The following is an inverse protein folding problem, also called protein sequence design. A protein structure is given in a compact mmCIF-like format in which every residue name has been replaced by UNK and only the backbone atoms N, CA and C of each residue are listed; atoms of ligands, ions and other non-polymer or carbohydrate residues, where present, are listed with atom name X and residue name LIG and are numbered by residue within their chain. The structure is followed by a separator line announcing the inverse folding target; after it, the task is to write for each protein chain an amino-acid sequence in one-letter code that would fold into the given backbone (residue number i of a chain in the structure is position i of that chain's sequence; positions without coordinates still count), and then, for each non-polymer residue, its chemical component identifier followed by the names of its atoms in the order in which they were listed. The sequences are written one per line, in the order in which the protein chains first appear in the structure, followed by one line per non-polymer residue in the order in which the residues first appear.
data_IF_765062990869
#
_entry.id   IF_765062990869
#
_cell.length_a   1.000
_cell.length_b   1.000
_cell.length_c   1.000
_cell.angle_alpha   90.00
_cell.angle_beta   90.00
_cell.angle_gamma   90.00
#
_symmetry.space_group_name_H-M   'P 1'
#
loop_
_entity.id
_entity.type
_entity.pdbx_description
1 polymer ?
#
# COMPACT_ATOMS: atom_id res chain seq x y z
N UNK A 1 -15.74 -2.30 16.02
CA UNK A 1 -14.75 -3.66 15.14
C UNK A 1 -14.39 -2.55 13.62
N UNK A 2 -13.22 -2.16 13.07
CA UNK A 2 -12.53 -1.26 11.84
C UNK A 2 -12.74 -1.77 10.72
N UNK A 3 -12.68 -3.11 10.90
CA UNK A 3 -13.03 -3.95 9.53
C UNK A 3 -14.01 -5.07 9.69
N UNK A 4 -15.56 -4.84 9.11
CA UNK A 4 -17.03 -5.10 8.83
C UNK A 4 -16.66 -7.20 9.11
N UNK A 5 -17.36 -7.58 10.44
CA UNK A 5 -17.48 -8.37 10.32
C UNK A 5 -17.48 -9.62 9.33
N UNK A 6 -18.20 -9.35 8.41
CA UNK A 6 -18.55 -10.02 7.31
C UNK A 6 -17.31 -10.20 6.40
N UNK A 7 -16.17 -9.14 6.42
CA UNK A 7 -15.28 -9.08 5.72
C UNK A 7 -14.50 -10.35 6.40
N UNK A 8 -14.01 -9.85 7.72
CA UNK A 8 -13.37 -11.07 8.66
C UNK A 8 -13.62 -12.27 8.51
N UNK A 9 -14.99 -12.75 8.34
CA UNK A 9 -15.52 -14.20 8.10
C UNK A 9 -15.21 -14.65 6.70
N UNK A 10 -15.38 -13.78 5.97
CA UNK A 10 -14.70 -14.49 4.47
C UNK A 10 -13.49 -14.45 4.34
N UNK A 11 -12.49 -13.36 4.87
CA UNK A 11 -10.66 -13.85 4.81
C UNK A 11 -10.39 -14.61 5.65
N UNK A 12 -11.55 -15.30 6.72
CA UNK A 12 -10.99 -16.38 7.70
C UNK A 12 -11.46 -17.56 6.77
N UNK A 13 -12.39 -17.80 6.45
CA UNK A 13 -13.16 -19.19 5.71
C UNK A 13 -12.14 -19.04 4.21
N UNK A 14 -11.54 -18.01 3.98
CA UNK A 14 -10.56 -17.84 2.62
C UNK A 14 -9.43 -18.52 3.19
N UNK A 15 -8.72 -18.39 3.75
CA UNK A 15 -7.79 -18.96 4.62
C UNK A 15 -7.79 -20.25 4.69
N UNK A 16 -8.97 -20.51 5.79
CA UNK A 16 -8.95 -22.06 5.79
C UNK A 16 -9.25 -22.83 4.37
N UNK A 17 -10.15 -22.33 3.32
CA UNK A 17 -9.80 -23.55 2.47
C UNK A 17 -8.45 -23.60 1.62
N UNK A 18 -7.63 -22.72 1.64
CA UNK A 18 -6.42 -22.34 1.46
C UNK A 18 -5.40 -23.82 1.89
N UNK A 19 -5.57 -23.39 3.33
CA UNK A 19 -5.04 -24.47 4.23
C UNK A 19 -5.86 -26.18 4.18
N UNK A 20 -7.10 -26.26 3.58
CA UNK A 20 -7.57 -27.33 3.31
C UNK A 20 -7.25 -28.13 2.19
N UNK A 21 -6.54 -27.27 1.00
CA UNK A 21 -5.97 -27.71 -0.09
C UNK A 21 -4.85 -27.57 0.24
N UNK A 22 -3.96 -27.64 1.41
CA UNK A 22 -2.58 -28.06 1.23
C UNK A 22 -1.70 -26.80 0.72
N UNK A 23 -2.71 -25.58 0.02
CA UNK A 23 -1.87 -24.20 0.07
C UNK A 23 -1.00 -23.31 0.85
N UNK A 24 0.54 -23.89 0.91
CA UNK A 24 1.54 -22.69 1.50
C UNK A 24 1.42 -21.50 1.17
N UNK A 25 1.38 -20.94 -0.17
CA UNK A 25 1.07 -19.48 -0.73
C UNK A 25 -0.02 -19.16 -1.53
N UNK A 26 -0.71 -18.58 -0.92
CA UNK A 26 -1.38 -17.99 -1.69
C UNK A 26 -2.03 -16.45 -1.18
N UNK A 27 -2.84 -15.35 -2.44
CA UNK A 27 -3.23 -14.20 -1.83
C UNK A 27 -4.36 -13.98 -1.29
N UNK A 28 -3.81 -13.09 -0.02
CA UNK A 28 -5.03 -11.90 0.29
C UNK A 28 -5.43 -11.06 0.07
N UNK A 29 -4.61 -9.88 -0.93
CA UNK A 29 -5.23 -8.67 -1.48
C UNK A 29 -4.49 -8.87 -2.57
N UNK A 30 -5.04 -8.51 -3.63
CA UNK A 30 -4.35 -8.25 -4.93
C UNK A 30 -4.20 -6.84 -4.87
N UNK A 31 -3.00 -6.20 -4.89
CA UNK A 31 -2.75 -4.82 -5.57
C UNK A 31 -2.94 -4.81 -6.98
N UNK A 32 -4.17 -3.69 -6.92
CA UNK A 32 -4.35 -3.49 -8.95
C UNK A 32 -3.64 -2.33 -9.51
N UNK A 33 -2.99 -1.86 -9.85
CA UNK A 33 -2.57 -0.49 -10.23
C UNK A 33 -2.49 -0.40 -11.39
N UNK A 34 -4.19 -0.01 -12.34
CA UNK A 34 -4.48 0.66 -13.33
C UNK A 34 -4.13 1.40 -14.43
N UNK A 35 -3.16 2.34 -13.92
CA UNK A 35 -2.38 3.02 -14.08
C UNK A 35 -1.55 3.97 -13.00
N UNK A 36 -0.36 4.36 -14.35
CA UNK A 36 0.64 5.08 -13.22
C UNK A 36 0.70 6.49 -13.29
N UNK A 37 -0.19 7.27 -13.62
CA UNK A 37 -0.48 8.86 -14.00
C UNK A 37 -0.68 9.44 -12.80
N UNK A 38 -0.81 10.00 -12.47
CA UNK A 38 -0.72 10.93 -10.76
C UNK A 38 -1.30 12.65 -10.99
N UNK A 39 -2.00 12.86 -9.88
CA UNK A 39 -2.12 14.14 -10.24
C UNK A 39 -1.17 15.13 -8.93
N UNK A 40 -0.30 14.33 -8.41
CA UNK A 40 0.47 14.77 -7.77
C UNK A 40 2.18 14.40 -7.91
N UNK A 41 3.16 14.59 -7.38
CA UNK A 41 4.30 14.42 -7.23
C UNK A 41 5.10 14.07 -6.11
N UNK A 42 4.54 13.44 -5.08
CA UNK A 42 4.84 13.74 -4.07
C UNK A 42 6.90 13.00 -3.77
N UNK A 43 7.62 13.27 -2.96
CA UNK A 43 8.76 13.12 -2.87
C UNK A 43 9.29 11.67 -2.42
N UNK A 44 8.51 11.38 -1.80
CA UNK A 44 8.76 9.31 -1.02
C UNK A 44 7.69 8.36 -2.22
N UNK A 45 7.32 9.14 -3.59
CA UNK A 45 6.67 8.09 -4.20
C UNK A 45 7.01 8.21 -5.54
N UNK A 46 8.04 7.01 -6.30
CA UNK A 46 8.09 6.87 -7.76
C UNK A 46 7.55 5.97 -8.54
N UNK A 47 6.33 6.46 -8.63
CA UNK A 47 4.89 5.76 -9.67
C UNK A 47 4.92 6.71 -10.58
N UNK A 48 5.16 7.92 -10.78
CA UNK A 48 5.46 8.82 -11.94
C UNK A 48 6.51 9.29 -12.54
N UNK A 49 7.71 8.46 -12.12
CA UNK A 49 8.65 8.51 -12.48
C UNK A 49 9.02 7.74 -13.97
N UNK A 50 8.06 7.71 -14.97
CA UNK A 50 8.10 7.02 -16.02
C UNK A 50 7.84 8.21 -17.26
N UNK A 51 8.34 7.64 -18.50
CA UNK A 51 8.67 8.71 -19.62
C UNK A 51 6.64 8.70 -19.59
N UNK A 52 6.11 9.55 -20.49
CA UNK A 52 4.60 10.14 -20.91
C UNK A 52 4.38 8.73 -21.77
N UNK A 53 4.62 8.00 -22.77
CA UNK A 53 4.12 6.40 -23.04
C UNK A 53 4.02 5.97 -22.22
N UNK A 54 4.71 5.62 -20.45
CA UNK A 54 4.11 4.90 -20.21
C UNK A 54 3.17 5.02 -19.13
N UNK A 55 3.34 6.47 -18.55
CA UNK A 55 2.02 7.38 -17.94
C UNK A 55 0.80 7.38 -18.95
N UNK A 56 0.79 7.38 -20.16
CA UNK A 56 -0.44 7.38 -20.80
C UNK A 56 -1.00 5.79 -21.01
N UNK A 57 -0.30 4.43 -20.25
CA UNK A 57 -0.46 3.34 -20.84
C UNK A 57 -1.85 3.05 -19.45
N UNK A 58 -2.83 2.68 -20.08
CA UNK A 58 -3.94 1.95 -18.68
C UNK A 58 -4.44 0.94 -18.82
N UNK A 59 -4.35 -0.06 -17.88
CA UNK A 59 -5.12 -1.58 -18.14
C UNK A 59 -6.78 -1.14 -18.58
N UNK A 60 -7.56 -2.26 -19.48
CA UNK A 60 -8.63 -1.80 -19.62
C UNK A 60 -9.49 -2.54 -18.79
N UNK A 61 -10.98 -2.14 -18.79
CA UNK A 61 -11.83 -3.13 -17.68
C UNK A 61 -11.81 -4.67 -17.46
N UNK A 62 -11.76 -5.33 -19.03
CA UNK A 62 -11.06 -6.71 -18.87
C UNK A 62 -10.19 -7.23 -18.41
N UNK A 63 -8.59 -6.61 -18.47
CA UNK A 63 -7.50 -6.89 -17.99
C UNK A 63 -7.74 -7.26 -16.67
N UNK A 64 -8.37 -5.61 -16.19
CA UNK A 64 -8.32 -5.13 -14.50
C UNK A 64 -9.44 -6.79 -14.18
N UNK A 65 -10.76 -7.05 -14.80
CA UNK A 65 -10.76 -8.34 -14.00
C UNK A 65 -10.46 -9.71 -14.24
N UNK A 66 -9.52 -9.54 -15.65
CA UNK A 66 -8.79 -10.99 -15.70
C UNK A 66 -8.24 -11.49 -14.75
N UNK A 67 -7.47 -10.37 -14.14
CA UNK A 67 -6.31 -10.02 -12.91
C UNK A 67 -6.85 -10.42 -11.82
N UNK A 68 -8.29 -9.96 -11.61
CA UNK A 68 -8.94 -10.04 -9.93
C UNK A 68 -9.38 -11.72 -10.47
N UNK A 69 -9.64 -12.08 -11.36
CA UNK A 69 -10.08 -14.15 -11.59
C UNK A 69 -9.30 -14.63 -11.56
N UNK A 70 -8.09 -13.86 -11.82
CA UNK A 70 -6.90 -15.46 -11.84
C UNK A 70 -6.29 -15.25 -10.80
N UNK A 71 -6.16 -14.16 -9.72
CA UNK A 71 -5.56 -14.19 -8.42
C UNK A 71 -6.09 -14.59 -7.26
N UNK A 72 -7.84 -14.68 -7.66
CA UNK A 72 -8.79 -14.71 -6.79
C UNK A 72 -8.49 -14.44 -5.19
N UNK A 73 -7.91 -13.37 -4.89
CA UNK A 73 -7.84 -12.65 -3.56
C UNK A 73 -9.14 -12.51 -3.81
N UNK A 74 -9.62 -12.81 -1.74
CA UNK A 74 -10.52 -11.96 -1.62
C UNK A 74 -10.75 -10.39 -1.42
N UNK A 75 -9.43 -9.61 -1.07
CA UNK A 75 -9.69 -8.11 -1.37
C UNK A 75 -8.63 -7.50 -2.43
N UNK A 76 -9.13 -6.65 -2.95
CA UNK A 76 -8.58 -5.92 -4.47
C UNK A 76 -7.95 -4.39 -3.33
N UNK A 77 -7.07 -3.98 -3.35
CA UNK A 77 -6.38 -2.90 -3.47
C UNK A 77 -6.20 -2.15 -5.13
N UNK A 78 -6.80 -1.24 -5.03
CA UNK A 78 -6.52 -0.36 -6.17
C UNK A 78 -5.77 1.11 -6.07
N UNK A 79 -4.43 1.05 -6.27
CA UNK A 79 -3.83 1.75 -5.70
C UNK A 79 -3.39 3.24 -7.11
N UNK A 80 -2.23 2.27 -7.80
CA UNK A 80 -2.04 3.13 -9.27
C UNK A 80 -1.01 4.31 -8.64
N UNK A 81 -1.09 4.80 -9.53
CA UNK A 81 -0.88 6.83 -9.82
C UNK A 81 -2.27 7.54 -8.55
N UNK A 82 -2.84 7.41 -9.56
CA UNK A 82 -4.47 7.68 -8.68
C UNK A 82 -5.47 7.65 -9.69
N UNK A 83 -5.84 6.76 -8.75
CA UNK A 83 -6.59 5.51 -9.89
C UNK A 83 -7.95 6.68 -10.49
N UNK A 84 -8.64 7.66 -9.83
CA UNK A 84 -9.88 8.17 -10.31
C UNK A 84 -9.05 9.08 -11.81
N UNK A 85 -8.23 9.16 -12.18
CA UNK A 85 -7.85 9.66 -12.77
C UNK A 85 -8.16 8.86 -14.36
N UNK A 86 -8.32 7.32 -14.21
CA UNK A 86 -9.00 5.95 -15.04
C UNK A 86 -10.19 6.77 -15.49
N UNK A 87 -10.49 6.29 -16.84
CA UNK A 87 -11.41 6.96 -17.50
C UNK A 87 -12.90 6.08 -16.98
N UNK A 88 -12.71 4.77 -16.56
CA UNK A 88 -13.59 2.99 -16.39
C UNK A 88 -13.51 2.89 -15.29
N UNK A 89 -12.85 3.32 -14.10
CA UNK A 89 -12.83 3.26 -12.66
C UNK A 89 -13.93 3.01 -12.45
N UNK A 90 -15.13 3.69 -12.07
CA UNK A 90 -16.07 3.40 -11.97
C UNK A 90 -17.10 1.72 -12.08
N UNK A 91 -16.61 1.24 -13.59
CA UNK A 91 -16.63 0.23 -14.08
C UNK A 91 -15.88 -1.06 -13.14
N UNK A 92 -14.79 -0.65 -13.55
CA UNK A 92 -13.57 -1.68 -13.27
C UNK A 92 -13.78 -1.90 -11.33
N UNK A 93 -14.63 -1.15 -10.53
CA UNK A 93 -14.47 -1.03 -9.11
C UNK A 93 -16.49 -1.91 -9.38
N UNK A 94 -17.21 -1.87 -9.94
CA UNK A 94 -18.68 -2.60 -9.76
C UNK A 94 -18.33 -3.24 -10.15
N UNK A 95 -17.48 -3.86 -11.64
CA UNK A 95 -17.49 -5.30 -11.50
C UNK A 95 -16.81 -6.05 -10.77
N UNK A 96 -15.85 -5.40 -9.88
CA UNK A 96 -14.89 -6.31 -9.06
C UNK A 96 -16.48 -6.27 -7.33
N UNK A 97 -16.90 -5.47 -7.40
CA UNK A 97 -17.85 -5.36 -6.35
C UNK A 97 -18.94 -6.34 -6.80
N UNK A 98 -19.29 -6.73 -7.91
CA UNK A 98 -20.06 -7.50 -8.26
C UNK A 98 -19.91 -9.05 -8.08
N UNK A 99 -18.89 -9.23 -7.84
CA UNK A 99 -18.09 -10.59 -8.05
C UNK A 99 -17.29 -10.80 -6.35
N UNK A 100 -18.57 -9.91 -5.25
CA UNK A 100 -17.97 -9.82 -4.08
C UNK A 100 -16.30 -9.41 -3.55
N UNK A 101 -15.79 -9.09 -3.93
CA UNK A 101 -14.29 -9.07 -3.55
C UNK A 101 -14.66 -7.50 -2.88
N UNK A 102 -13.40 -7.66 -1.89
CA UNK A 102 -13.84 -6.06 -1.18
C UNK A 102 -12.50 -5.36 -1.75
N UNK A 103 -13.13 -3.96 -2.13
CA UNK A 103 -12.39 -3.14 -2.94
C UNK A 103 -11.80 -2.06 -2.10
N UNK A 104 -10.60 -1.97 -1.46
CA UNK A 104 -10.28 -0.31 -1.14
C UNK A 104 -9.41 0.08 -2.49
N UNK A 105 -10.13 1.44 -2.79
CA UNK A 105 -10.14 2.74 -3.70
C UNK A 105 -9.27 3.30 -2.68
N UNK A 106 -7.66 3.44 -3.46
CA UNK A 106 -6.47 3.96 -3.05
C UNK A 106 -6.41 5.61 -3.35
N UNK A 107 -6.77 6.89 -2.76
CA UNK A 107 -6.94 8.06 -3.63
C UNK A 107 -5.80 9.77 -2.40
N UNK A 108 -5.39 10.51 -3.52
CA UNK A 108 -5.69 11.22 -2.92
C UNK A 108 -6.04 11.83 -2.44
N UNK A 109 -7.73 11.84 -3.14
CA UNK A 109 -8.76 12.58 -2.71
C UNK A 109 -9.07 13.70 -3.81
N UNK A 110 -8.38 14.62 -3.90
CA UNK A 110 -8.61 15.73 -4.98
C UNK A 110 -9.72 15.80 -5.75
N UNK A 111 -9.76 14.29 -6.47
CA UNK A 111 -11.14 14.25 -7.75
C UNK A 111 -12.12 13.20 -6.93
N UNK A 112 -12.36 13.14 -5.83
CA UNK A 112 -13.02 12.29 -5.26
C UNK A 112 -14.11 12.62 -5.44
N UNK A 113 -14.64 13.71 -4.69
CA UNK A 113 -16.06 14.88 -4.69
C UNK A 113 -16.40 15.30 -5.85
N UNK A 114 -15.71 15.20 -6.68
CA UNK A 114 -16.12 15.43 -8.63
C UNK A 114 -16.72 14.35 -9.41
N UNK A 115 -16.06 12.67 -8.72
CA UNK A 115 -16.26 11.89 -9.03
C UNK A 115 -16.77 10.50 -8.81
N UNK A 116 -17.28 11.27 -7.71
CA UNK A 116 -18.46 10.59 -6.11
C UNK A 116 -19.26 9.66 -6.88
N UNK A 117 -20.03 10.22 -8.23
CA UNK A 117 -20.89 9.83 -8.90
C UNK A 117 -20.92 8.54 -9.78
N UNK A 118 -19.27 8.21 -10.24
CA UNK A 118 -19.47 7.26 -10.52
C UNK A 118 -19.25 5.91 -9.78
N UNK A 119 -19.76 5.84 -8.56
CA UNK A 119 -19.77 4.93 -7.30
C UNK A 119 -20.84 4.99 -7.00
N UNK A 120 -21.42 3.73 -6.42
CA UNK A 120 -22.43 3.33 -5.47
C UNK A 120 -22.18 2.92 -3.95
N UNK A 121 -22.53 3.12 -2.93
CA UNK A 121 -22.09 2.83 -2.03
C UNK A 121 -22.96 1.10 -1.52
N UNK A 122 -21.21 0.25 -1.25
CA UNK A 122 -21.57 -1.22 -0.88
C UNK A 122 -20.70 -1.41 0.19
N UNK A 123 -21.23 -2.47 1.00
CA UNK A 123 -20.20 -3.08 1.78
C UNK A 123 -18.99 -3.53 1.72
N UNK A 124 -18.72 -4.00 0.34
CA UNK A 124 -17.24 -4.21 -0.41
C UNK A 124 -16.44 -3.37 -1.15
N UNK A 125 -17.70 -2.07 -0.78
CA UNK A 125 -16.54 -0.68 -1.32
C UNK A 125 -15.79 0.08 -0.33
N UNK A 126 -14.62 0.76 -0.09
CA UNK A 126 -14.38 1.10 0.66
C UNK A 126 -12.78 2.21 -0.24
N UNK A 127 -13.33 3.45 0.68
CA UNK A 127 -12.24 4.61 -0.31
C UNK A 127 -11.53 4.63 0.56
N UNK A 128 -9.69 4.23 0.35
CA UNK A 128 -8.84 4.39 1.01
C UNK A 128 -7.67 5.62 0.95
N UNK A 129 -8.67 6.72 1.76
CA UNK A 129 -7.94 8.44 1.37
C UNK A 129 -6.63 8.37 1.97
N UNK A 130 -5.59 8.94 1.38
CA UNK A 130 -4.44 9.16 2.00
C UNK A 130 -4.18 10.39 2.61
N UNK A 131 -3.49 10.09 3.57
CA UNK A 131 -3.33 11.22 4.81
C UNK A 131 -2.14 11.28 5.86
N UNK A 132 -0.83 11.52 5.82
CA UNK A 132 0.20 11.18 6.37
C UNK A 132 0.57 11.80 7.78
N UNK A 133 -0.31 12.91 7.89
CA UNK A 133 -0.58 13.97 8.93
C UNK A 133 -1.44 14.81 9.24
N UNK A 134 -1.45 15.67 9.90
CA UNK A 134 -2.08 17.15 9.92
C UNK A 134 -1.64 17.65 8.96
N UNK A 135 -2.48 19.30 8.61
CA UNK A 135 -2.32 19.48 7.35
C UNK A 135 -0.79 20.13 6.97
N UNK A 136 0.10 20.52 7.66
CA UNK A 136 1.39 20.82 7.53
C UNK A 136 2.28 19.59 6.95
N UNK A 137 2.46 18.10 8.39
CA UNK A 137 3.27 17.39 7.75
C UNK A 137 2.22 16.84 6.26
N UNK A 138 1.08 16.72 6.46
CA UNK A 138 0.44 16.32 4.94
C UNK A 138 1.36 16.45 3.66
N UNK A 139 0.86 18.37 3.50
CA UNK A 139 0.72 19.01 2.52
C UNK A 139 2.40 18.99 1.86
N UNK A 140 2.86 19.27 3.44
CA UNK A 140 4.80 18.63 2.74
C UNK A 140 5.04 17.11 2.18
N UNK A 141 4.28 16.15 2.89
CA UNK A 141 4.39 14.77 2.46
C UNK A 141 3.98 14.45 0.79
N UNK A 142 3.37 15.40 0.57
CA UNK A 142 2.68 15.64 -0.81
C UNK A 142 3.35 16.28 -2.27
N UNK A 143 4.00 17.41 -1.44
CA UNK A 143 4.66 18.62 -2.21
C UNK A 143 3.77 19.77 -2.53
N UNK A 144 2.49 19.58 -1.80
CA UNK A 144 1.27 20.86 -2.84
C UNK A 144 0.52 21.20 -1.47
N UNK A 145 0.67 22.43 -1.01
CA UNK A 145 -0.85 22.65 -0.31
C UNK A 145 -2.22 22.86 -0.39
N UNK A 146 -2.76 22.82 0.68
CA UNK A 146 -4.10 22.74 0.26
C UNK A 146 -4.38 21.47 0.04
N UNK A 147 -3.64 20.18 0.06
CA UNK A 147 -4.14 18.50 -0.50
C UNK A 147 -4.99 18.53 0.80
N UNK A 148 -4.14 18.34 1.88
CA UNK A 148 -4.66 18.37 3.31
C UNK A 148 -6.36 18.19 3.65
N UNK A 149 -6.72 19.99 3.24
CA UNK A 149 -8.11 20.32 3.71
C UNK A 149 -8.91 19.98 2.53
N UNK A 150 -8.45 19.46 1.44
CA UNK A 150 -9.38 19.17 0.32
C UNK A 150 -9.74 17.24 0.07
N UNK A 151 -8.85 16.58 0.73
CA UNK A 151 -8.98 15.61 1.69
C UNK A 151 -9.95 15.51 2.62
N UNK A 152 -9.74 16.13 3.65
CA UNK A 152 -10.90 16.37 5.41
C UNK A 152 -12.17 16.27 4.26
N UNK A 153 -12.29 17.17 3.39
CA UNK A 153 -13.61 17.49 2.72
C UNK A 153 -14.45 16.60 2.02
N UNK A 154 -13.15 15.91 1.11
CA UNK A 154 -13.62 14.81 0.27
C UNK A 154 -14.14 13.38 1.48
N UNK A 155 -13.37 13.39 2.58
CA UNK A 155 -13.84 12.40 3.36
C UNK A 155 -15.36 12.72 4.09
N UNK A 156 -15.10 13.93 4.58
CA UNK A 156 -16.70 13.97 4.88
C UNK A 156 -18.20 14.43 3.97
N UNK A 157 -17.88 14.20 2.71
CA UNK A 157 -18.75 14.52 1.77
C UNK A 157 -19.11 12.74 1.13
N UNK A 158 -18.14 12.12 1.09
CA UNK A 158 -18.25 10.74 1.13
C UNK A 158 -18.86 9.65 1.88
N UNK A 159 -18.46 10.12 3.27
CA UNK A 159 -19.15 9.36 4.40
C UNK A 159 -20.81 10.08 4.07
N UNK A 160 -21.67 11.34 3.98
CA UNK A 160 -22.70 11.68 4.27
C UNK A 160 -23.41 11.37 2.73
N UNK A 161 -22.57 11.11 2.27
CA UNK A 161 -23.10 10.00 1.07
C UNK A 161 -22.95 8.27 0.83
N UNK A 162 -23.38 8.22 2.46
CA UNK A 162 -23.21 6.54 2.69
C UNK A 162 -21.91 6.07 2.74
N UNK A 163 -20.75 6.10 2.25
CA UNK A 163 -19.53 5.29 1.58
C UNK A 163 -18.72 4.82 2.66
N UNK A 164 -18.24 3.66 2.67
CA UNK A 164 -17.06 3.74 3.52
C UNK A 164 -15.88 4.66 3.29
N UNK A 165 -14.80 4.66 4.26
CA UNK A 165 -13.42 5.98 4.43
C UNK A 165 -12.98 5.08 5.12
N UNK A 166 -11.55 4.59 4.84
CA UNK A 166 -10.47 4.41 5.43
C UNK A 166 -9.34 5.40 5.46
N UNK A 167 -8.61 5.99 6.36
CA UNK A 167 -7.23 6.77 5.92
C UNK A 167 -6.59 5.79 5.77
N UNK A 168 -5.29 5.99 4.98
CA UNK A 168 -4.33 5.24 4.77
C UNK A 168 -2.41 6.31 5.11
N UNK A 169 -2.42 5.83 5.90
CA UNK A 169 -1.39 7.14 6.58
C UNK A 169 0.19 6.52 6.20
N UNK A 170 1.22 6.82 5.97
CA UNK A 170 2.83 6.63 5.57
C UNK A 170 3.67 7.54 6.43
N UNK A 171 3.92 6.75 7.80
CA UNK A 171 5.35 7.63 8.54
C UNK A 171 6.76 7.43 7.89
N UNK A 172 7.17 9.09 7.91
CA UNK A 172 8.57 8.67 7.48
C UNK A 172 9.20 8.93 8.41
N UNK A 173 10.95 9.40 8.26
CA UNK A 173 11.56 9.79 9.58
C UNK A 173 11.32 11.10 10.60
N UNK A 174 10.75 11.98 9.94
CA UNK A 174 10.93 12.94 10.05
C UNK A 174 9.30 12.57 10.92
N UNK A 175 8.34 11.90 10.94
CA UNK A 175 7.77 11.90 12.00
C UNK A 175 7.80 12.03 13.23
N UNK A 176 7.21 12.99 14.14
CA UNK A 176 7.45 12.83 15.58
C UNK A 176 5.70 12.32 16.23
N UNK A 177 6.59 11.73 17.37
CA UNK A 177 5.52 10.78 17.62
C UNK A 177 4.46 11.43 18.76
N UNK A 178 3.90 12.25 19.17
CA UNK A 178 3.18 13.49 19.37
C UNK A 178 2.44 14.21 18.19
N UNK A 179 3.05 14.82 17.11
CA UNK A 179 2.49 14.78 16.30
C UNK A 179 1.13 13.88 15.36
N UNK A 180 1.93 12.74 15.53
CA UNK A 180 1.24 11.60 14.70
C UNK A 180 -0.02 11.07 15.96
N UNK A 181 0.43 11.14 16.82
CA UNK A 181 -0.87 10.74 18.03
C UNK A 181 -1.80 11.87 17.60
N UNK A 182 -2.20 13.30 17.99
CA UNK A 182 -2.61 13.93 17.40
C UNK A 182 -3.52 14.30 15.93
N UNK A 183 -2.64 13.79 15.00
CA UNK A 183 -3.31 13.14 13.45
C UNK A 183 -4.06 12.24 13.81
N UNK A 184 -3.71 10.89 14.81
CA UNK A 184 -4.72 9.88 14.72
C UNK A 184 -6.16 10.36 15.75
N UNK A 185 -5.68 10.98 16.79
CA UNK A 185 -7.25 11.84 17.45
C UNK A 185 -7.96 12.64 16.69
N UNK A 186 -7.43 13.44 15.85
CA UNK A 186 -8.10 13.99 14.72
C UNK A 186 -8.81 13.27 13.20
N UNK A 187 -8.20 12.14 13.19
CA UNK A 187 -8.95 11.17 11.80
C UNK A 187 -10.08 10.10 12.62
N UNK A 188 -9.56 9.85 14.18
CA UNK A 188 -11.31 9.32 14.81
C UNK A 188 -12.29 10.18 14.43
N UNK A 189 -11.94 11.88 14.77
CA UNK A 189 -13.14 13.08 14.84
C UNK A 189 -13.63 12.28 13.59
N UNK A 190 -13.12 12.52 12.70
CA UNK A 190 -13.80 12.49 11.28
C UNK A 190 -14.52 10.75 11.12
N UNK A 191 -14.77 10.23 11.65
CA UNK A 191 -15.61 8.91 11.94
C UNK A 191 -15.59 8.35 11.20
N UNK A 192 -13.87 7.80 10.17
CA UNK A 192 -13.56 7.04 9.42
C UNK A 192 -13.88 5.19 9.62
N UNK A 193 -13.97 4.27 8.84
CA UNK A 193 -13.89 3.51 9.63
C UNK A 193 -12.51 2.55 9.68
N UNK A 194 -11.58 3.11 9.98
CA UNK A 194 -10.22 2.80 10.62
C UNK A 194 -9.32 3.35 9.56
N UNK A 195 -7.65 3.56 10.39
CA UNK A 195 -6.57 4.06 9.94
C UNK A 195 -5.73 2.75 9.62
N UNK A 196 -5.14 2.70 8.17
CA UNK A 196 -4.28 2.01 7.98
C UNK A 196 -2.81 2.80 8.08
N UNK A 197 -2.00 1.82 8.59
CA UNK A 197 -0.35 3.04 9.08
C UNK A 197 0.47 1.88 8.58
N UNK A 198 1.84 2.11 7.91
CA UNK A 198 2.41 1.72 7.78
C UNK A 198 4.25 2.52 7.71
N UNK A 199 5.16 2.18 8.03
CA UNK A 199 6.25 2.80 7.19
C UNK A 199 6.70 3.11 6.20
N UNK A 200 7.29 4.30 5.79
CA UNK A 200 7.70 4.38 4.68
C UNK A 200 8.92 4.13 4.42
N UNK A 201 9.19 2.85 2.42
CA UNK A 201 9.64 2.20 2.38
C UNK A 201 10.79 2.75 1.28
N UNK A 202 11.78 2.68 1.29
CA UNK A 202 12.49 3.51 -0.08
C UNK A 202 12.31 2.65 -1.34
N UNK A 203 11.36 3.36 -2.00
CA UNK A 203 11.32 2.75 -3.46
C UNK A 203 12.34 3.25 -4.52
N UNK A 204 13.39 2.34 -5.04
CA UNK A 204 14.26 2.60 -5.45
C UNK A 204 14.02 3.83 -6.51
N UNK A 205 12.67 4.08 -6.62
CA UNK A 205 12.65 4.85 -7.86
C UNK A 205 12.01 6.51 -7.32
N UNK A 206 11.84 6.28 -5.86
CA UNK A 206 11.24 7.25 -5.01
C UNK A 206 12.47 8.81 -5.20
N UNK A 207 11.75 9.90 -5.58
CA UNK A 207 13.56 11.24 -5.82
C UNK A 207 13.85 11.48 -4.97
N UNK A 208 13.28 11.10 -3.57
CA UNK A 208 14.05 11.31 -2.21
C UNK A 208 14.28 9.76 -1.44
N UNK A 209 15.56 9.62 -1.26
CA UNK A 209 15.86 8.80 -0.67
C UNK A 209 15.78 8.74 0.85
N UNK A 210 16.37 10.38 1.44
CA UNK A 210 16.68 10.17 2.87
C UNK A 210 15.66 10.36 3.91
N UNK A 211 14.11 10.27 3.15
CA UNK A 211 13.15 10.36 4.04
C UNK A 211 12.41 8.75 5.36
N UNK A 212 13.06 8.03 4.60
CA UNK A 212 12.82 6.47 4.61
C UNK A 212 13.34 6.21 5.84
N UNK A 213 12.05 5.53 7.12
CA UNK A 213 12.75 5.16 8.00
C UNK A 213 13.41 3.12 8.00
N UNK A 214 14.72 3.14 8.59
CA UNK A 214 15.42 2.17 9.53
C UNK A 214 14.18 1.04 9.87
N UNK A 215 14.27 0.08 9.94
CA UNK A 215 13.71 -0.58 11.44
C UNK A 215 13.99 -0.33 12.39
N UNK A 216 15.22 -0.52 12.87
CA UNK A 216 15.05 0.13 14.21
C UNK A 216 14.57 1.34 14.44
N UNK A 217 14.22 2.35 13.87
CA UNK A 217 13.71 3.87 13.82
C UNK A 217 12.22 3.69 13.54
N UNK A 218 11.64 2.49 12.54
CA UNK A 218 10.12 2.13 12.95
C UNK A 218 9.69 1.28 13.75
N UNK A 219 10.36 0.49 14.63
CA UNK A 219 9.99 0.07 15.62
C UNK A 219 10.31 0.83 16.97
N UNK A 220 11.11 2.08 17.28
CA UNK A 220 10.95 3.20 17.95
C UNK A 220 9.77 4.13 17.76
N UNK A 221 9.22 4.61 16.94
CA UNK A 221 8.52 5.38 16.27
C UNK A 221 7.20 4.87 16.89
N UNK A 222 6.61 3.49 16.22
CA UNK A 222 5.48 2.98 16.05
C UNK A 222 5.05 2.71 17.97
N UNK A 223 6.20 2.26 18.44
CA UNK A 223 6.12 2.17 20.57
C UNK A 223 6.08 3.17 20.83
N UNK A 224 6.60 4.67 20.54
CA UNK A 224 6.25 5.76 21.52
C UNK A 224 5.21 6.21 21.01
N UNK A 225 4.46 5.71 19.53
CA UNK A 225 3.06 6.29 19.18
C UNK A 225 2.30 5.73 20.17
N UNK A 226 2.00 4.56 19.61
CA UNK A 226 1.33 3.49 21.23
C UNK A 226 1.20 3.56 22.22
N UNK A 227 2.66 4.29 22.53
CA UNK A 227 2.40 4.26 24.27
C UNK A 227 1.77 5.56 24.53
N UNK A 228 1.78 6.92 23.71
CA UNK A 228 0.56 7.94 23.72
C UNK A 228 -0.47 7.54 23.05
N UNK A 229 -0.99 6.37 22.51
CA UNK A 229 -2.43 6.14 22.23
C UNK A 229 -2.92 5.28 23.16
N UNK A 230 -2.30 4.95 24.88
CA UNK A 230 -3.11 4.12 25.65
C UNK A 230 -4.23 5.40 26.45
N UNK A 231 -5.08 4.36 26.00
CA UNK A 231 -6.44 4.70 26.87
C UNK A 231 -7.17 5.73 25.55
N UNK A 232 -6.93 5.71 24.28
CA UNK A 232 -7.25 6.49 23.65
C UNK A 232 -8.15 5.42 22.29
N UNK A 233 -9.44 6.11 21.62
CA UNK A 233 -10.35 4.88 20.68
C UNK A 233 -9.84 5.14 19.31
N UNK A 234 -8.00 5.09 19.04
CA UNK A 234 -7.61 5.17 17.96
C UNK A 234 -8.69 3.82 17.10
N UNK A 235 -8.82 3.29 15.73
CA UNK A 235 -9.52 2.59 15.21
C UNK A 235 -8.41 2.22 14.06
N UNK A 236 -7.76 0.91 14.21
CA UNK A 236 -6.52 0.24 12.99
C UNK A 236 -7.44 -0.72 12.27
N UNK A 237 -7.20 -0.29 10.82
CA UNK A 237 -7.52 -1.52 9.94
C UNK A 237 -6.88 -2.65 9.54
N UNK A 238 -5.49 -2.44 10.57
CA UNK A 238 -5.02 -3.67 10.58
C UNK A 238 -5.33 -4.59 11.32
N UNK A 239 -4.74 -5.70 11.74
CA UNK A 239 -4.57 -6.45 12.68
C UNK A 239 -3.41 -6.17 13.84
N UNK A 240 -4.27 -6.30 14.94
CA UNK A 240 -3.29 -5.79 16.32
C UNK A 240 -1.98 -6.59 16.67
N UNK A 241 -1.49 -8.17 15.81
CA UNK A 241 -0.26 -8.22 15.84
C UNK A 241 0.67 -7.66 14.88
N UNK A 242 0.14 -7.42 13.08
CA UNK A 242 0.93 -6.20 12.74
C UNK A 242 1.01 -5.18 13.80
N UNK A 243 0.28 -4.80 14.13
CA UNK A 243 0.43 -3.22 14.64
C UNK A 243 1.27 -3.48 15.77
N UNK A 244 1.35 -4.72 16.75
CA UNK A 244 2.66 -4.91 17.58
C UNK A 244 3.78 -5.63 17.11
N UNK A 245 4.00 -6.25 15.67
CA UNK A 245 5.05 -6.53 14.96
C UNK A 245 5.96 -5.02 14.40
N UNK A 246 4.74 -3.81 13.81
CA UNK A 246 5.41 -2.50 14.15
C UNK A 246 6.02 -1.83 15.02
N UNK A 247 5.85 -2.18 16.49
CA UNK A 247 6.19 -2.04 17.40
C UNK A 247 7.16 -2.07 17.93
N UNK A 248 8.01 -3.63 17.07
CA UNK A 248 9.08 -4.26 17.26
C UNK A 248 9.08 -5.63 18.63
N UNK A 249 7.58 -6.06 18.72
CA UNK A 249 7.29 -7.02 19.81
C UNK A 249 7.37 -8.42 18.93
N UNK A 250 7.14 -8.77 18.18
CA UNK A 250 7.04 -9.87 16.81
C UNK A 250 8.00 -9.87 15.79
N UNK A 251 8.98 -10.87 15.71
CA UNK A 251 9.49 -11.53 15.29
C UNK A 251 8.90 -11.75 13.69
N UNK A 252 8.80 -11.27 12.47
CA UNK A 252 8.10 -12.14 11.17
C UNK A 252 9.05 -12.02 10.30
N UNK A 253 8.64 -12.99 9.15
CA UNK A 253 9.50 -13.81 7.95
C UNK A 253 7.67 -12.23 7.04
N UNK A 254 8.72 -11.64 5.77
CA UNK A 254 7.83 -11.65 5.12
C UNK A 254 7.24 -12.70 4.01
N UNK A 255 5.82 -12.08 3.76
CA UNK A 255 4.65 -13.48 2.88
C UNK A 255 4.40 -12.61 1.61
N UNK A 256 5.54 -12.21 0.97
CA UNK A 256 5.15 -11.21 -0.13
C UNK A 256 4.15 -12.04 -1.65
N UNK A 257 4.12 -12.80 -1.44
CA UNK A 257 2.99 -14.00 -2.28
C UNK A 257 1.33 -13.65 -1.74
N UNK A 258 1.64 -12.85 -0.26
CA UNK A 258 0.00 -12.29 0.42
C UNK A 258 -0.45 -11.59 -0.15
N UNK A 259 0.47 -10.69 -1.11
CA UNK A 259 -0.14 -8.98 -1.68
C UNK A 259 0.64 -8.86 -3.11
N UNK A 260 0.26 -9.86 -3.96
CA UNK A 260 1.08 -9.95 -5.40
C UNK A 260 0.49 -8.36 -6.27
N UNK A 261 0.96 -7.58 -7.04
CA UNK A 261 0.78 -6.72 -7.47
C UNK A 261 0.79 -6.70 -9.12
N UNK A 262 -0.60 -6.56 -9.89
CA UNK A 262 -0.28 -6.44 -11.29
C UNK A 262 -0.61 -4.83 -11.76
N UNK A 263 0.36 -4.81 -12.91
CA UNK A 263 0.09 -3.50 -13.22
C UNK A 263 0.31 -3.36 -14.66
N UNK A 264 0.62 -2.28 -15.18
CA UNK A 264 0.65 -2.11 -17.07
C UNK A 264 1.75 -3.08 -17.73
N UNK A 265 2.52 -3.34 -16.64
CA UNK A 265 3.69 -4.09 -17.34
C UNK A 265 3.58 -5.68 -17.26
N UNK A 266 2.91 -5.85 -16.04
CA UNK A 266 2.06 -7.50 -15.48
C UNK A 266 2.29 -7.89 -14.40
N UNK A 267 2.33 -8.88 -13.86
CA UNK A 267 2.67 -9.49 -12.52
C UNK A 267 3.80 -9.45 -11.57
N UNK A 268 3.84 -7.87 -11.27
CA UNK A 268 5.46 -7.50 -10.84
C UNK A 268 5.93 -8.57 -9.29
N UNK A 269 7.39 -8.87 -9.73
CA UNK A 269 8.30 -9.85 -9.15
C UNK A 269 8.88 -8.51 -7.85
N UNK A 270 9.35 -9.21 -6.63
CA UNK A 270 8.82 -10.15 -6.25
C UNK A 270 7.41 -9.52 -5.72
N UNK A 271 7.24 -8.53 -4.89
CA UNK A 271 6.24 -7.29 -4.26
C UNK A 271 6.36 -6.28 -5.60
N UNK A 272 5.47 -5.33 -4.47
CA UNK A 272 5.61 -4.29 -4.45
C UNK A 272 6.42 -3.35 -5.08
N UNK A 273 7.03 -3.34 -3.76
CA UNK A 273 8.51 -2.38 -2.84
C UNK A 273 9.47 -2.84 -3.98
N UNK A 274 9.58 -4.06 -4.64
CA UNK A 274 10.88 -4.18 -5.41
C UNK A 274 10.53 -4.41 -6.52
N UNK A 275 11.40 -3.91 -8.03
CA UNK A 275 11.02 -3.98 -9.31
C UNK A 275 11.97 -5.18 -10.36
N UNK A 276 11.91 -6.43 -9.83
CA UNK A 276 13.02 -7.13 -10.27
C UNK A 276 12.18 -7.82 -11.02
N UNK A 277 11.37 -7.12 -12.33
CA UNK A 277 10.99 -7.94 -13.36
C UNK A 277 9.32 -8.40 -13.07
N UNK A 278 9.18 -8.37 -14.12
CA UNK A 278 7.29 -9.17 -14.37
C UNK A 278 7.05 -10.42 -14.86
N UNK A 279 6.29 -11.29 -14.27
CA UNK A 279 5.52 -12.63 -15.15
C UNK A 279 3.96 -12.26 -15.79
N UNK A 280 4.08 -12.71 -16.89
CA UNK A 280 3.08 -12.60 -18.22
C UNK A 280 1.32 -13.21 -17.31
N UNK A 281 1.38 -14.44 -16.34
CA UNK A 281 0.19 -14.55 -15.72
C UNK A 281 0.64 -14.70 -13.92
N UNK A 282 -0.26 -14.55 -13.18
CA UNK A 282 -0.64 -15.21 -11.99
C UNK A 282 0.29 -16.51 -11.88
N UNK A 283 0.08 -17.42 -12.60
CA UNK A 283 0.65 -18.68 -12.14
C UNK A 283 2.24 -18.75 -12.73
N UNK A 284 2.64 -17.72 -13.22
CA UNK A 284 4.06 -17.90 -13.46
C UNK A 284 4.52 -17.00 -12.31
N UNK A 285 3.71 -15.85 -11.70
CA UNK A 285 3.85 -15.18 -10.67
C UNK A 285 4.62 -16.15 -9.32
N UNK A 286 3.13 -16.92 -9.37
CA UNK A 286 3.40 -17.94 -8.06
C UNK A 286 4.39 -19.45 -8.18
N UNK A 287 4.17 -19.37 -9.45
CA UNK A 287 5.44 -20.84 -9.49
C UNK A 287 7.35 -20.78 -9.77
N UNK A 288 7.62 -19.28 -10.49
CA UNK A 288 8.68 -19.49 -11.10
C UNK A 288 9.47 -18.27 -10.03
N UNK A 289 8.74 -17.71 -9.28
CA UNK A 289 9.43 -17.00 -8.16
C UNK A 289 10.15 -17.23 -7.31
N UNK A 290 11.69 -17.10 -7.25
CA UNK A 290 12.04 -17.64 -5.76
C UNK A 290 11.88 -17.12 -4.73
N UNK A 291 10.55 -17.26 -4.28
CA UNK A 291 10.08 -16.70 -3.08
C UNK A 291 10.99 -16.66 -1.62
N UNK A 292 11.83 -17.80 -1.61
CA UNK A 292 12.85 -18.03 -0.54
C UNK A 292 13.90 -17.25 -0.22
N UNK A 293 14.39 -16.92 -1.53
CA UNK A 293 15.22 -15.65 -1.48
C UNK A 293 14.74 -14.23 -1.24
N UNK A 294 13.82 -14.18 -0.81
CA UNK A 294 13.36 -12.51 -0.56
C UNK A 294 12.67 -12.79 0.85
N UNK A 295 12.42 -11.34 1.13
CA UNK A 295 11.85 -10.84 2.76
C UNK A 295 13.19 -10.64 3.66
N UNK A 296 13.03 -9.89 4.35
CA UNK A 296 13.86 -9.98 6.47
C UNK A 296 15.07 -11.20 6.69
N UNK A 297 16.29 -11.04 6.27
CA UNK A 297 17.25 -12.31 6.60
C UNK A 297 17.45 -12.98 5.29
N UNK A 298 16.95 -12.73 3.98
CA UNK A 298 17.15 -13.59 2.88
C UNK A 298 17.52 -12.53 1.70
N UNK A 299 17.15 -11.34 1.29
CA UNK A 299 17.80 -10.21 0.73
C UNK A 299 17.95 -9.20 1.44
N UNK A 300 18.97 -8.57 0.92
CA UNK A 300 19.57 -7.58 1.73
C UNK A 300 18.47 -6.26 1.60
N UNK A 301 18.35 -6.01 0.46
CA UNK A 301 17.39 -4.78 -0.22
C UNK A 301 15.90 -4.61 1.08
N UNK A 302 15.54 -6.37 1.69
CA UNK A 302 14.67 -6.20 2.48
C UNK A 302 14.95 -6.08 4.01
N UNK A 303 15.74 -5.52 4.20
CA UNK A 303 16.47 -5.82 5.51
C UNK A 303 15.72 -4.51 6.41
N UNK A 304 15.57 -3.70 5.87
CA UNK A 304 14.60 -2.17 6.50
C UNK A 304 12.99 -2.40 6.73
N UNK A 305 12.31 -3.04 5.58
CA UNK A 305 11.14 -3.10 5.33
C UNK A 305 10.44 -3.79 6.49
N UNK A 306 9.52 -3.28 6.92
CA UNK A 306 8.17 -3.42 7.89
C UNK A 306 6.84 -3.07 7.47
N UNK A 307 6.65 -3.16 5.72
CA UNK A 307 5.58 -2.46 5.02
C UNK A 307 4.57 -3.68 5.17
N UNK A 308 3.11 -3.37 5.41
CA UNK A 308 1.94 -4.02 5.72
C UNK A 308 1.84 -5.38 4.51
N UNK A 309 2.03 -4.74 3.13
CA UNK A 309 1.74 -5.38 2.23
C UNK A 309 2.73 -6.67 2.13
N UNK A 310 3.96 -6.95 2.86
CA UNK A 310 4.53 -8.80 3.38
C UNK A 310 3.93 -8.96 4.39
N UNK A 311 4.02 -8.42 5.40
CA UNK A 311 3.82 -8.80 6.83
C UNK A 311 2.35 -9.02 7.73
N UNK A 312 1.28 -7.58 6.88
CA UNK A 312 -0.20 -8.02 7.54
C UNK A 312 -0.40 -9.25 7.20
N UNK A 313 -0.20 -9.98 5.90
CA UNK A 313 -0.59 -11.56 5.69
C UNK A 313 -0.09 -12.38 6.32
N UNK A 314 1.04 -12.20 7.09
CA UNK A 314 1.41 -12.83 8.18
C UNK A 314 1.20 -12.63 9.69
N UNK A 315 0.91 -11.74 9.81
CA UNK A 315 0.08 -11.63 11.06
C UNK A 315 -1.38 -11.84 11.12
N UNK A 316 -2.36 -11.63 10.09
CA UNK A 316 -3.49 -12.47 9.76
C UNK A 316 -3.36 -13.76 10.11
N UNK A 317 -2.55 -14.24 9.39
CA UNK A 317 -2.05 -16.16 9.62
C UNK A 317 -1.72 -16.79 10.98
N UNK A 318 -0.84 -16.06 11.73
CA UNK A 318 -0.40 -15.86 13.06
C UNK A 318 -1.90 -15.38 13.85
N UNK A 319 -2.79 -14.65 13.50
CA UNK A 319 -3.74 -14.38 14.53
C UNK A 319 -4.66 -15.56 14.40
N UNK A 320 -4.96 -16.47 13.48
CA UNK A 320 -5.75 -18.01 13.28
C UNK A 320 -4.91 -18.44 13.92
N UNK A 321 -3.53 -19.11 13.70
CA UNK A 321 -3.16 -19.73 14.78
C UNK A 321 -2.96 -19.51 15.90
N UNK A 322 -3.23 -18.56 16.52
CA UNK A 322 -2.66 -18.46 18.17
C UNK A 322 -3.77 -16.67 18.32
N UNK A 323 -5.35 -17.75 18.23
CA UNK A 323 -6.21 -16.48 18.60
C UNK A 323 -6.27 -15.80 20.28
N UNK A 324 -5.74 -16.88 21.22
CA UNK A 324 -5.11 -16.16 22.25
C UNK A 324 -4.12 -14.82 22.86
N UNK A 325 -3.13 -15.44 21.62
CA UNK A 325 -2.05 -14.21 21.48
C UNK A 325 -2.83 -12.93 21.06
N UNK A 326 -3.54 -12.91 19.69
CA UNK A 326 -4.09 -12.17 18.50
C UNK A 326 -5.38 -11.25 19.99
N UNK A 327 -6.04 -11.88 20.64
CA UNK A 327 -6.78 -11.45 21.83
C UNK A 327 -6.08 -10.64 22.54
N UNK A 328 -5.41 -11.31 23.43
CA UNK A 328 -4.68 -9.94 24.52
C UNK A 328 -3.99 -9.14 23.92
N UNK A 329 -3.52 -9.30 22.31
CA UNK A 329 -3.23 -7.92 22.26
C UNK A 329 -3.94 -6.69 21.97
N UNK A 330 -5.02 -7.15 21.31
CA UNK A 330 -6.20 -6.54 20.74
C UNK A 330 -7.16 -5.76 21.86
N UNK A 331 -6.92 -6.58 22.90
CA UNK A 331 -7.29 -5.88 23.99
C UNK A 331 -6.14 -4.66 25.14
N UNK A 332 -5.13 -5.57 24.72
CA UNK A 332 -4.19 -4.28 25.61
C UNK A 332 -3.53 -3.14 24.96
N UNK A 333 -3.99 -3.30 23.92
CA UNK A 333 -2.52 -2.75 22.62
C UNK A 333 -1.32 -3.64 22.49
N UNK A 334 -0.44 -2.82 21.56
CA UNK A 334 0.58 -2.57 21.06
C UNK A 334 1.72 -2.96 22.49
N UNK A 335 2.55 -3.52 23.04
CA UNK A 335 3.68 -3.74 23.96
C UNK A 335 4.46 -2.59 23.74
N UNK A 336 4.18 -1.26 24.87
CA UNK A 336 5.24 0.29 24.58
C UNK A 336 6.57 0.19 25.36
N UNK A 337 6.88 -0.88 25.86
CA UNK A 337 7.88 -1.26 26.97
C UNK A 337 8.94 -2.74 26.56
N UNK A 338 9.91 -2.84 27.79
CA UNK A 338 10.66 -3.98 27.16
C UNK A 338 11.58 -4.29 26.31
N UNK A 339 12.23 -5.08 25.68
CA UNK A 339 12.97 -5.45 24.66
C UNK A 339 12.20 -5.40 23.51
N UNK A 340 12.92 -5.05 22.40
CA UNK A 340 12.51 -5.66 20.76
C UNK A 340 12.23 -7.27 20.48
N UNK A 341 11.81 -7.45 20.19
CA UNK A 341 11.71 -9.03 19.32
C UNK A 341 13.18 -9.12 18.50
N UNK A 342 14.14 -10.04 18.55
CA UNK A 342 15.17 -10.10 17.64
C UNK A 342 14.88 -10.17 16.20
N UNK A 343 16.04 -8.90 15.42
CA UNK A 343 15.55 -9.13 14.39
C UNK A 343 16.17 -10.47 13.64
N UNK A 344 16.01 -10.80 12.07
CA UNK A 344 16.60 -11.90 11.62
C UNK A 344 17.48 -11.52 11.17
N UNK A 345 18.79 -12.31 11.48
CA UNK A 345 20.10 -11.89 10.61
C UNK A 345 19.93 -12.30 9.45
N UNK A 346 20.55 -11.09 8.56
CA UNK A 346 20.90 -11.82 6.81
C UNK A 346 21.79 -12.57 6.81
N UNK A 347 21.24 -13.91 6.62
CA UNK A 347 22.04 -15.17 6.16
C UNK A 347 22.74 -15.29 5.22
N UNK A 348 23.20 -14.69 4.24
CA UNK A 348 23.98 -14.46 3.04
C UNK A 348 23.94 -13.17 2.09
N UNK A 349 24.84 -12.10 1.84
CA UNK A 349 24.51 -11.45 0.53
C UNK A 349 24.08 -12.02 -0.80
N UNK A 350 22.99 -11.18 -1.26
CA UNK A 350 22.21 -12.00 -2.35
C UNK A 350 22.66 -11.07 -3.46
N UNK A 351 23.94 -11.12 -4.57
CA UNK A 351 23.81 -10.36 -5.47
C UNK A 351 22.20 -9.78 -5.82
N UNK A 352 22.12 -7.81 -6.19
CA UNK A 352 21.27 -8.12 -6.30
C UNK A 352 21.57 -8.51 -8.09
N UNK A 353 19.97 -8.99 -8.64
CA UNK A 353 20.00 -9.34 -9.48
C UNK A 353 18.81 -8.29 -10.72
N UNK A 354 19.32 -6.93 -10.80
CA UNK A 354 18.82 -6.23 -11.42
C UNK A 354 18.40 -6.49 -12.97
N UNK A 355 16.96 -7.69 -13.03
CA UNK A 355 16.56 -7.68 -14.17
C UNK A 355 16.44 -5.96 -14.63
N UNK A 356 16.81 -5.32 -15.31
CA UNK A 356 16.36 -3.88 -16.17
C UNK A 356 15.32 -4.45 -17.14
N UNK A 357 14.09 -3.51 -16.44
CA UNK A 357 12.72 -3.35 -17.48
C UNK A 357 13.12 -3.14 -18.42
N UNK A 358 13.40 -4.10 -19.57
CA UNK A 358 13.86 -4.37 -20.97
C UNK A 358 12.27 -3.59 -21.55
N UNK A 359 11.03 -3.13 -21.27
CA UNK A 359 10.11 -2.34 -21.92
C UNK A 359 10.76 -1.02 -21.20
N UNK A 360 11.01 -0.60 -20.31
CA UNK A 360 11.41 1.08 -19.85
C UNK A 360 12.96 1.39 -20.56
N UNK A 361 14.03 0.11 -20.71
CA UNK A 361 14.70 0.58 -21.29
C UNK A 361 14.37 0.68 -23.01
N UNK A 362 13.56 -0.03 -23.52
CA UNK A 362 13.23 -0.07 -25.07
C UNK A 362 12.35 1.27 -24.73
N UNK A 363 11.80 2.21 -24.03
CA UNK A 363 10.90 3.27 -24.13
C UNK A 363 12.33 4.51 -24.26
N UNK A 364 13.67 4.65 -23.35
CA UNK A 364 14.69 5.35 -23.19
C UNK A 364 15.50 5.07 -24.58
N UNK A 365 15.46 4.34 -24.86
CA UNK A 365 16.56 4.09 -26.19
C UNK A 365 16.03 4.85 -27.43
N UNK A 366 14.25 4.74 -27.29
CA UNK A 366 13.53 5.46 -28.59
C UNK A 366 13.47 7.13 -28.19
N UNK A 367 13.90 7.46 -26.82
CA UNK A 367 13.62 8.74 -26.41
C UNK A 367 15.43 9.23 -26.77
N UNK A 368 16.08 8.86 -26.50
CA UNK A 368 17.20 9.29 -26.89
C UNK A 368 18.28 9.65 -28.32
N UNK A 369 17.32 9.15 -29.38
CA UNK A 369 17.95 9.08 -30.17
C UNK A 369 17.30 10.45 -30.97
N UNK A 370 16.24 10.98 -30.41
CA UNK A 370 15.93 12.38 -30.97
C UNK A 370 16.60 13.71 -30.41
N UNK A 371 17.43 13.47 -29.56
CA UNK A 371 17.81 14.53 -28.62
C UNK A 371 19.18 15.02 -29.01
N UNK A 372 19.42 14.74 -30.13
CA UNK A 372 21.06 15.06 -30.57
C UNK A 372 20.94 15.88 -31.82
N UNK A 373 19.64 16.41 -31.77
CA UNK A 373 19.77 17.62 -32.70
C UNK A 373 18.67 18.51 -32.41
N UNK A 374 19.08 19.80 -31.72
CA UNK A 374 18.69 20.66 -31.67
C UNK A 374 19.32 21.60 -30.45
N UNK A 375 20.04 22.20 -30.04
CA UNK A 375 20.62 23.27 -29.16
C UNK A 375 20.40 24.87 -29.82
N UNK A 376 19.42 24.86 -29.82
CA UNK A 376 18.87 26.49 -30.50
C UNK A 376 18.21 27.16 -29.54
N UNK A 377 18.56 28.24 -28.85
CA UNK A 377 18.22 29.38 -28.14
C UNK A 377 16.82 29.89 -28.12
N UNK A 378 16.20 30.18 -26.89
CA UNK A 378 14.97 31.00 -27.20
C UNK A 378 14.56 31.02 -25.88
N UNK A 379 15.04 32.14 -24.95
CA UNK A 379 14.41 32.83 -23.65
C UNK A 379 13.11 33.77 -24.33
N UNK A 380 11.59 33.50 -23.56
CA UNK A 380 10.47 34.41 -23.72
C UNK A 380 10.11 33.94 -22.51
N UNK A 381 10.15 35.23 -21.40
CA UNK A 381 9.46 35.88 -20.21
C UNK A 381 7.95 35.44 -20.43
N UNK A 382 7.12 35.70 -19.53
CA UNK A 382 6.02 35.74 -18.99
C UNK A 382 5.09 36.22 -19.78
N UNK A 383 3.57 35.71 -19.65
CA UNK A 383 2.20 36.18 -19.59
C UNK A 383 1.85 35.49 -18.51
#
# INVERSE_FOLDING_TARGET
LSVPLRQQLRVGAYILKQRLRGRRRYPLVLMLEPLFRCNLACPGCGKIDYPDEILNRRLSVAECIDAVEECGAPIVSIPGGEPLLHKEIGEIVAETVKRKRFVYLCTNALLLRKKLHLFTPSPYLTFSVHLDGLEPEHDESVDQQGVFKRAVEAIETVKAAGFRVNVNCTLFNTAEPSRVAAFFDFVTTLGVEGITVSPGYAYERAPDQAHFLNRQQTKTLFRDVFRLGRGRNWVFSQSSLFLDFLAGNQSYRCTPWGNPTRNIFGWQRPCYLLNEGYAPSFRSLMEETDWDGYGTGNYEKCADCMVHCGYEPTAVNDTLSSPWKALKVALAGPRSDGPFAPDIPLAGQRPAEFVFDDLVAGAQRHTGEKDAGDKGRGSVAAE
#
